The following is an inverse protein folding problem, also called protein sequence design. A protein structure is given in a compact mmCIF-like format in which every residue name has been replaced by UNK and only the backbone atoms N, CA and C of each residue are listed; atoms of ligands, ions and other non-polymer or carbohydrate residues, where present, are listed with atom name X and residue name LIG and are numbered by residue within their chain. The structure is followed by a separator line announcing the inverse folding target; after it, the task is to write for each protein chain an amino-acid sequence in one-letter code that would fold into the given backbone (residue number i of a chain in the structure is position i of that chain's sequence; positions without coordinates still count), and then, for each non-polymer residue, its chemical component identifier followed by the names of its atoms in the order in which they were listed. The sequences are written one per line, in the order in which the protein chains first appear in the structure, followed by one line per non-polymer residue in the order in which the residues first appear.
data_IF_538313273834
#
_entry.id   IF_538313273834
#
_cell.length_a   1.000
_cell.length_b   1.000
_cell.length_c   1.000
_cell.angle_alpha   90.00
_cell.angle_beta   90.00
_cell.angle_gamma   90.00
#
_symmetry.space_group_name_H-M   'P 1'
#
loop_
_entity.id
_entity.type
_entity.pdbx_description
1 polymer ?
#
# COMPACT_ATOMS: atom_id res chain seq x y z
N UNK A 1 1.00 18.88 12.28
CA UNK A 1 1.94 18.82 11.03
C UNK A 1 3.37 18.53 11.84
N UNK A 2 4.37 17.56 11.82
CA UNK A 2 5.22 17.00 12.83
C UNK A 2 6.39 17.64 11.64
N UNK A 3 7.55 19.07 11.95
CA UNK A 3 8.06 19.42 10.84
C UNK A 3 9.23 18.48 11.22
N UNK A 4 9.56 17.69 10.72
CA UNK A 4 11.11 17.11 11.16
C UNK A 4 12.24 17.98 10.16
N UNK A 5 12.55 19.22 9.75
CA UNK A 5 13.88 19.70 9.23
C UNK A 5 14.48 19.65 8.87
N UNK A 6 15.05 19.22 7.62
CA UNK A 6 16.57 19.09 6.92
C UNK A 6 16.43 20.08 6.33
N UNK A 7 17.46 21.14 6.89
CA UNK A 7 17.88 22.42 6.56
C UNK A 7 17.12 23.53 5.85
N UNK A 8 15.98 23.80 7.05
CA UNK A 8 14.87 24.82 6.93
C UNK A 8 14.28 25.01 5.56
N UNK A 9 14.24 23.32 4.64
CA UNK A 9 13.02 23.45 3.86
C UNK A 9 11.75 22.26 3.91
N UNK A 10 10.95 22.67 4.04
CA UNK A 10 10.05 22.42 4.39
C UNK A 10 9.22 21.59 2.91
N UNK A 11 9.11 21.04 2.30
CA UNK A 11 8.76 19.99 1.62
C UNK A 11 6.73 19.22 1.25
N UNK A 12 6.19 20.29 1.60
CA UNK A 12 4.60 20.22 1.27
C UNK A 12 4.72 18.75 0.81
N UNK A 13 5.04 18.98 -0.56
CA UNK A 13 4.77 17.89 -1.50
C UNK A 13 5.46 16.69 -1.46
N UNK A 14 6.45 16.24 -0.51
CA UNK A 14 6.76 14.61 0.03
C UNK A 14 6.21 14.18 0.63
N UNK A 15 5.41 14.80 1.58
CA UNK A 15 4.33 14.01 2.63
C UNK A 15 3.29 13.39 1.62
N UNK A 16 2.35 13.54 0.93
CA UNK A 16 1.62 13.87 -0.01
C UNK A 16 2.23 12.28 -0.87
N UNK A 17 3.34 12.06 -1.34
CA UNK A 17 3.56 11.46 -2.54
C UNK A 17 3.51 9.47 -1.53
N UNK A 18 4.04 9.90 -0.31
CA UNK A 18 4.03 8.89 0.84
C UNK A 18 2.74 8.03 1.19
N UNK A 19 1.61 8.93 1.22
CA UNK A 19 0.19 8.21 0.87
C UNK A 19 -0.63 8.32 0.21
N UNK A 20 -0.51 8.90 -0.91
CA UNK A 20 -1.22 8.58 -2.33
C UNK A 20 -0.05 7.51 -3.00
N UNK A 21 1.07 6.97 -2.75
CA UNK A 21 1.69 5.85 -3.10
C UNK A 21 1.05 4.68 -2.02
N UNK A 22 1.33 5.05 -0.71
CA UNK A 22 0.00 4.02 -0.20
C UNK A 22 -0.58 3.65 -0.46
N UNK A 23 -1.50 4.49 -0.98
CA UNK A 23 -3.16 4.20 -0.89
C UNK A 23 -3.52 3.52 -2.41
N UNK A 24 -2.84 4.12 -3.46
CA UNK A 24 -2.81 3.89 -4.92
C UNK A 24 -2.25 2.56 -5.18
N UNK A 25 -1.05 1.60 -4.41
CA UNK A 25 -0.89 0.61 -4.43
C UNK A 25 -1.82 -0.27 -4.02
N UNK A 26 -2.45 -0.03 -2.45
CA UNK A 26 -3.49 -1.10 -2.51
C UNK A 26 -4.30 -0.90 -3.59
N UNK A 27 -4.94 0.07 -3.90
CA UNK A 27 -5.92 -0.15 -4.96
C UNK A 27 -5.43 -1.13 -6.07
N UNK A 28 -4.22 -1.01 -6.56
CA UNK A 28 -3.87 -1.59 -8.26
C UNK A 28 -3.59 -3.03 -7.78
N UNK A 29 -3.39 -3.42 -6.04
CA UNK A 29 -3.50 -4.98 -5.89
C UNK A 29 -4.72 -5.21 -5.70
N UNK A 30 -5.83 -4.58 -5.85
CA UNK A 30 -7.45 -4.76 -5.26
C UNK A 30 -7.93 -5.01 -3.85
N UNK A 31 -6.83 -4.38 -3.18
CA UNK A 31 -7.28 -4.45 -2.13
C UNK A 31 -7.90 -3.17 -1.79
N UNK A 32 -9.28 -3.35 -0.83
CA UNK A 32 -10.36 -1.96 -0.26
C UNK A 32 -9.61 -1.31 0.85
N UNK A 33 -9.51 0.37 0.54
CA UNK A 33 -8.84 0.70 1.16
C UNK A 33 -9.52 2.44 1.73
N UNK A 34 -9.56 2.53 2.95
CA UNK A 34 -9.63 3.76 3.31
C UNK A 34 -8.83 4.70 4.01
N UNK A 35 -8.73 5.84 3.90
CA UNK A 35 -7.51 6.92 5.04
C UNK A 35 -8.41 6.47 6.07
N UNK A 36 -7.38 6.55 6.99
CA UNK A 36 -7.95 6.79 8.49
C UNK A 36 -6.95 7.66 9.55
N UNK A 37 -7.92 8.65 10.08
CA UNK A 37 -7.83 9.89 10.76
C UNK A 37 -6.97 9.90 11.95
N UNK A 38 -6.08 9.89 11.87
CA UNK A 38 -5.18 9.76 13.65
C UNK A 38 -6.14 9.97 15.03
N UNK A 39 -6.61 11.02 15.08
CA UNK A 39 -7.24 11.53 16.21
C UNK A 39 -8.37 10.46 16.25
N UNK A 40 -8.31 9.42 15.70
CA UNK A 40 -9.69 8.40 15.72
C UNK A 40 -9.13 7.08 16.20
N UNK A 41 -7.69 7.10 16.37
CA UNK A 41 -7.00 5.84 16.65
C UNK A 41 -7.09 5.17 17.96
N UNK A 42 -7.81 4.29 18.03
CA UNK A 42 -8.44 3.33 19.36
C UNK A 42 -8.13 1.83 19.32
N UNK A 43 -7.95 0.95 20.12
CA UNK A 43 -7.93 -0.29 19.79
C UNK A 43 -8.96 -0.73 18.69
N UNK A 44 -10.46 -0.37 19.17
CA UNK A 44 -11.66 -1.13 18.82
C UNK A 44 -11.75 -0.17 17.63
N UNK A 45 -11.19 1.03 17.12
CA UNK A 45 -11.82 1.50 15.79
C UNK A 45 -10.53 1.13 14.85
N UNK A 46 -9.59 -0.28 15.06
CA UNK A 46 -8.32 -0.84 14.66
C UNK A 46 -8.23 -1.94 14.27
N UNK A 47 -9.49 -2.54 14.88
CA UNK A 47 -9.60 -3.83 15.11
C UNK A 47 -10.74 -4.27 13.97
N UNK A 48 -11.46 -3.80 13.11
CA UNK A 48 -11.88 -3.70 11.76
C UNK A 48 -10.75 -4.50 10.75
N UNK A 49 -9.48 -3.15 10.71
CA UNK A 49 -9.20 -3.67 9.51
C UNK A 49 -8.26 -5.32 9.92
N UNK A 50 -7.86 -5.47 8.86
CA UNK A 50 -6.88 -6.54 8.74
C UNK A 50 -5.15 -5.87 8.60
N UNK A 51 -5.22 -5.17 7.92
CA UNK A 51 -3.89 -4.29 7.55
C UNK A 51 -3.97 -2.61 7.89
N UNK A 52 -3.30 -2.20 8.71
CA UNK A 52 -3.02 -0.82 8.96
C UNK A 52 -1.40 -0.04 8.12
N UNK A 53 -1.77 0.32 7.36
CA UNK A 53 -0.55 0.92 6.82
C UNK A 53 -0.36 2.31 7.25
N UNK A 54 0.94 2.43 7.77
CA UNK A 54 1.39 3.60 8.45
C UNK A 54 2.62 4.31 7.47
N UNK A 55 2.65 5.28 5.87
CA UNK A 55 3.12 5.81 5.18
C UNK A 55 3.64 6.59 5.56
N UNK A 56 5.22 6.57 5.92
CA UNK A 56 6.01 8.14 6.69
C UNK A 56 5.66 9.10 7.32
N UNK A 57 4.81 8.35 8.50
CA UNK A 57 4.12 9.27 9.82
C UNK A 57 5.41 9.43 10.65
N UNK A 58 5.81 10.49 10.18
CA UNK A 58 7.44 10.54 11.47
C UNK A 58 6.93 10.76 12.87
N UNK A 59 5.71 11.32 13.12
CA UNK A 59 5.32 11.77 14.24
C UNK A 59 4.41 11.05 15.20
N UNK A 60 4.20 10.29 16.15
CA UNK A 60 3.57 9.71 16.39
C UNK A 60 3.63 9.69 18.25
N UNK A 61 2.63 10.08 18.85
CA UNK A 61 2.67 9.83 20.57
C UNK A 61 2.87 8.10 20.66
N UNK A 62 3.30 8.56 22.45
CA UNK A 62 3.68 7.30 22.90
C UNK A 62 2.63 6.15 23.05
N UNK A 63 0.92 6.93 23.26
CA UNK A 63 -0.26 6.24 23.43
C UNK A 63 -0.67 5.59 21.37
N UNK A 64 -0.25 6.43 20.52
CA UNK A 64 -0.72 5.88 19.33
C UNK A 64 0.56 4.96 18.76
N UNK A 65 1.54 4.86 19.31
CA UNK A 65 2.11 3.67 19.28
C UNK A 65 2.06 2.31 20.14
N UNK A 66 1.39 2.41 21.48
CA UNK A 66 1.19 1.50 22.36
C UNK A 66 0.16 0.64 21.57
N UNK A 67 -0.74 1.86 20.91
CA UNK A 67 -2.25 1.46 20.36
C UNK A 67 -2.05 0.43 19.09
N UNK A 68 -0.99 0.31 18.46
CA UNK A 68 -1.02 0.27 17.08
C UNK A 68 0.16 -1.46 17.52
N UNK A 69 0.56 -0.95 18.31
CA UNK A 69 1.71 -2.20 19.12
C UNK A 69 0.32 -3.37 19.87
N UNK A 70 -0.03 -2.98 20.31
CA UNK A 70 -1.28 -3.53 20.96
C UNK A 70 -2.33 -4.59 19.75
N UNK A 71 -2.86 -3.18 18.32
CA UNK A 71 -3.31 -3.90 17.24
C UNK A 71 -2.68 -4.94 16.81
N UNK A 72 -1.42 -4.99 16.53
CA UNK A 72 -0.82 -6.50 16.12
C UNK A 72 -0.35 -7.83 16.74
N UNK A 73 -0.87 -7.02 18.48
CA UNK A 73 -0.40 -8.38 19.26
C UNK A 73 -1.88 -9.36 18.95
N UNK A 74 -3.13 -8.51 18.85
CA UNK A 74 -4.29 -8.89 18.82
C UNK A 74 -4.31 -9.47 17.45
N UNK A 75 -3.51 -9.71 16.61
CA UNK A 75 -3.76 -10.41 15.33
C UNK A 75 -3.68 -9.54 14.08
N UNK A 76 -3.57 -8.12 13.98
CA UNK A 76 -3.69 -7.18 13.11
C UNK A 76 -2.10 -7.32 12.23
N UNK A 77 -2.45 -6.98 11.33
CA UNK A 77 -1.24 -6.61 10.17
C UNK A 77 -0.82 -4.97 10.55
N UNK A 78 0.51 -4.72 10.24
CA UNK A 78 1.08 -3.07 10.40
C UNK A 78 2.15 -3.60 9.42
N UNK A 79 1.91 -2.44 8.49
CA UNK A 79 3.01 -1.73 7.33
C UNK A 79 3.27 -0.09 7.75
N UNK A 80 4.49 -0.19 7.44
CA UNK A 80 5.17 1.06 8.06
C UNK A 80 6.40 0.74 6.96
N UNK A 81 6.35 2.52 6.75
CA UNK A 81 7.26 3.16 5.89
C UNK A 81 8.11 4.07 6.53
N UNK A 82 9.78 4.14 6.11
CA UNK A 82 10.48 5.15 5.91
C UNK A 82 10.63 5.88 7.43
N UNK A 83 10.57 7.25 7.94
CA UNK A 83 10.62 8.16 9.25
C UNK A 83 9.81 8.18 9.70
N UNK A 84 8.51 7.00 9.66
CA UNK A 84 7.24 6.59 10.67
C UNK A 84 8.11 6.27 11.99
N UNK A 85 7.16 7.26 12.87
CA UNK A 85 7.58 7.40 14.79
C UNK A 85 8.72 7.18 15.29
N UNK A 86 9.89 8.34 14.20
CA UNK A 86 11.15 8.87 14.98
C UNK A 86 11.18 9.86 15.61
N UNK A 87 9.82 10.35 15.58
CA UNK A 87 10.17 11.52 16.77
C UNK A 87 8.71 11.56 17.64
N UNK A 88 8.33 12.28 18.62
CA UNK A 88 7.05 12.33 19.01
C UNK A 88 6.01 13.60 18.27
N UNK A 89 4.77 13.27 19.20
CA UNK A 89 3.85 14.15 18.86
C UNK A 89 4.57 15.95 18.49
N UNK A 90 5.59 16.33 18.87
CA UNK A 90 6.17 17.68 19.08
C UNK A 90 7.28 17.73 18.20
N UNK A 91 7.13 16.45 17.07
CA UNK A 91 8.66 16.96 16.26
C UNK A 91 9.85 16.31 17.33
N UNK A 92 10.25 16.11 18.57
CA UNK A 92 11.29 15.83 19.59
C UNK A 92 12.03 14.96 18.68
N UNK A 93 12.49 14.30 17.80
CA UNK A 93 13.58 12.99 17.42
C UNK A 93 13.62 12.23 18.78
N UNK A 94 13.18 10.43 18.56
CA UNK A 94 13.37 9.83 19.56
C UNK A 94 14.55 9.33 19.66
N UNK A 95 15.54 8.56 20.28
CA UNK A 95 16.39 7.66 20.35
C UNK A 95 16.74 6.81 19.57
N UNK A 96 15.08 6.20 19.43
CA UNK A 96 14.80 5.45 18.84
C UNK A 96 13.75 5.30 17.49
N UNK A 97 13.02 4.49 17.33
CA UNK A 97 11.47 5.14 16.52
C UNK A 97 10.67 4.39 18.02
N UNK A 98 9.48 5.00 17.53
CA UNK A 98 8.26 5.08 18.89
C UNK A 98 7.67 3.60 18.47
N UNK A 99 7.69 2.40 17.18
CA UNK A 99 7.88 1.47 16.81
C UNK A 99 8.77 0.45 17.10
N UNK A 100 10.07 0.86 17.38
CA UNK A 100 10.89 -0.23 17.59
C UNK A 100 11.39 -1.61 17.92
N UNK A 101 10.38 -1.66 19.06
CA UNK A 101 10.20 -3.01 19.54
C UNK A 101 9.20 -3.92 18.64
N UNK A 102 8.07 -3.01 18.45
CA UNK A 102 7.43 -3.66 17.50
C UNK A 102 8.07 -4.07 16.00
N UNK A 103 8.82 -3.28 15.55
CA UNK A 103 9.52 -3.98 14.15
C UNK A 103 11.21 -4.94 14.52
N UNK A 104 11.31 -5.15 15.80
CA UNK A 104 12.74 -5.94 16.26
C UNK A 104 13.89 -4.79 15.75
N UNK A 105 13.78 -3.42 15.76
CA UNK A 105 14.88 -3.11 14.84
C UNK A 105 15.46 -1.87 16.07
N UNK A 106 16.84 -1.55 15.54
CA UNK A 106 16.97 -0.09 16.30
C UNK A 106 18.25 0.55 15.33
N UNK A 107 17.63 1.99 15.51
CA UNK A 107 18.14 2.30 14.54
C UNK A 107 19.18 3.42 14.74
N UNK A 108 20.41 3.35 13.68
CA UNK A 108 22.03 3.89 14.11
C UNK A 108 21.68 5.16 14.01
N UNK A 109 22.33 5.33 15.63
CA UNK A 109 21.81 7.04 16.06
C UNK A 109 22.99 7.94 15.56
N UNK A 110 24.68 7.29 15.01
CA UNK A 110 25.46 8.03 14.67
C UNK A 110 24.95 8.61 13.10
N UNK A 111 24.30 7.63 12.30
CA UNK A 111 23.63 8.07 11.00
C UNK A 111 22.33 7.21 10.52
N UNK A 112 21.32 8.43 11.18
CA UNK A 112 19.65 7.58 11.15
C UNK A 112 19.32 7.43 9.73
N UNK A 113 19.93 8.46 8.43
CA UNK A 113 19.07 8.38 7.22
C UNK A 113 20.77 8.65 6.21
N UNK A 114 20.84 7.45 5.37
CA UNK A 114 21.67 7.75 4.47
C UNK A 114 21.62 8.20 3.30
N UNK A 115 21.94 9.25 2.52
CA UNK A 115 21.60 9.99 1.88
C UNK A 115 22.67 9.31 0.29
N UNK A 116 22.17 8.66 -0.63
CA UNK A 116 22.99 8.24 -2.00
C UNK A 116 22.20 8.01 -2.90
N UNK A 117 22.95 8.46 -4.35
CA UNK A 117 22.42 7.71 -5.19
C UNK A 117 22.06 6.17 -5.56
N UNK A 118 21.91 5.74 -6.91
CA UNK A 118 21.48 4.30 -7.15
C UNK A 118 21.61 3.48 -6.19
N UNK A 119 20.58 3.46 -5.26
CA UNK A 119 19.89 2.56 -4.13
C UNK A 119 19.24 2.27 -4.46
N UNK A 120 19.25 -0.01 -4.34
CA UNK A 120 18.28 -0.48 -4.88
C UNK A 120 17.80 -1.42 -3.63
N UNK A 121 16.54 -1.73 -3.55
CA UNK A 121 16.45 -3.00 -2.77
C UNK A 121 17.06 -4.83 -3.67
N UNK A 122 18.09 -4.94 -2.89
CA UNK A 122 18.09 -6.27 -3.23
C UNK A 122 17.15 -7.77 -2.09
N UNK A 123 16.71 -8.34 -2.71
CA UNK A 123 16.01 -9.57 -2.32
C UNK A 123 16.61 -10.51 -2.09
N UNK A 124 15.83 -11.32 -1.61
CA UNK A 124 16.70 -12.83 -0.65
C UNK A 124 17.01 -13.45 -1.99
N UNK A 125 16.11 -13.70 -2.79
CA UNK A 125 16.63 -14.56 -4.25
C UNK A 125 17.25 -14.02 -5.47
N UNK A 126 17.94 -12.84 -4.64
CA UNK A 126 19.40 -12.30 -5.07
C UNK A 126 18.71 -11.97 -6.97
N UNK A 127 17.67 -12.40 -7.17
CA UNK A 127 17.54 -12.26 -8.64
C UNK A 127 17.21 -10.95 -9.35
N UNK A 128 16.34 -10.04 -8.64
CA UNK A 128 15.52 -8.49 -8.68
C UNK A 128 16.19 -7.78 -7.84
N UNK A 129 15.64 -6.61 -8.19
CA UNK A 129 16.88 -5.44 -8.06
C UNK A 129 15.27 -4.39 -8.26
N UNK A 130 14.96 -3.89 -6.90
CA UNK A 130 13.73 -2.69 -7.19
C UNK A 130 14.62 -1.62 -6.68
N UNK A 131 14.15 -0.47 -7.55
CA UNK A 131 14.15 1.46 -7.08
C UNK A 131 14.05 1.33 -5.82
N UNK A 132 15.18 1.81 -4.44
CA UNK A 132 15.21 2.36 -3.64
C UNK A 132 14.66 4.12 -3.52
N UNK A 133 14.50 4.54 -3.12
CA UNK A 133 14.60 6.18 -2.51
C UNK A 133 15.77 6.65 -2.08
N UNK A 134 16.70 7.56 -2.83
CA UNK A 134 17.83 8.00 -2.53
C UNK A 134 18.31 8.17 -0.72
N UNK A 135 17.10 8.34 -0.25
CA UNK A 135 17.24 8.64 1.22
C UNK A 135 16.94 6.96 2.09
N UNK A 136 17.41 6.30 2.69
CA UNK A 136 17.22 4.69 3.65
C UNK A 136 17.58 5.43 4.94
N UNK A 137 16.55 4.73 5.71
CA UNK A 137 16.76 4.55 7.52
C UNK A 137 17.83 3.82 7.12
N UNK A 138 18.91 3.89 8.13
CA UNK A 138 19.98 2.71 8.59
C UNK A 138 19.53 2.12 9.90
N UNK A 139 19.60 1.11 10.52
CA UNK A 139 19.14 0.47 11.37
C UNK A 139 19.74 -1.12 11.29
N UNK A 140 20.00 -1.82 12.46
CA UNK A 140 20.08 -3.23 12.62
C UNK A 140 18.41 -3.59 13.23
N UNK A 141 18.41 -5.37 12.64
CA UNK A 141 17.46 -5.91 13.65
C UNK A 141 18.18 -7.02 14.18
N UNK A 142 16.38 -7.45 15.63
CA UNK A 142 17.12 -8.20 15.91
C UNK A 142 17.10 -9.80 15.72
N UNK A 143 17.67 -10.94 16.45
CA UNK A 143 17.34 -12.28 16.01
C UNK A 143 16.30 -12.77 15.53
N UNK A 144 14.99 -12.10 16.38
CA UNK A 144 14.03 -12.66 16.07
C UNK A 144 12.91 -12.51 14.85
N UNK A 145 14.10 -11.29 13.95
CA UNK A 145 13.38 -10.75 12.80
C UNK A 145 13.36 -11.24 12.00
N UNK A 146 13.10 -11.41 10.90
CA UNK A 146 13.04 -11.75 9.28
C UNK A 146 13.36 -10.69 8.10
N UNK A 147 14.51 -10.78 8.14
CA UNK A 147 14.75 -9.46 7.05
C UNK A 147 14.82 -10.03 5.52
N UNK A 148 13.70 -9.52 4.36
CA UNK A 148 13.07 -9.59 3.46
C UNK A 148 13.94 -8.90 2.51
N UNK A 149 14.60 -8.02 2.25
CA UNK A 149 14.91 -7.69 1.83
C UNK A 149 16.51 -6.73 2.39
N UNK A 150 17.63 -6.37 1.61
CA UNK A 150 19.10 -5.29 2.02
C UNK A 150 18.87 -4.22 1.16
N UNK A 151 19.56 -3.72 1.46
CA UNK A 151 20.10 -2.23 0.89
C UNK A 151 20.96 -2.09 0.22
N UNK A 152 21.14 -2.48 -1.15
CA UNK A 152 22.54 -2.52 -2.05
C UNK A 152 22.87 -1.05 -2.61
N UNK A 153 24.01 -0.45 -2.24
CA UNK A 153 24.32 0.68 -3.13
C UNK A 153 25.34 0.17 -4.56
N UNK A 154 24.49 0.20 -5.77
CA UNK A 154 24.91 -0.92 -7.33
C UNK A 154 25.90 0.15 -7.45
N UNK A 155 25.92 0.76 -7.54
CA UNK A 155 27.34 1.48 -8.21
C UNK A 155 28.51 1.40 -7.38
N UNK A 156 28.53 1.16 -6.14
CA UNK A 156 29.52 0.87 -5.38
C UNK A 156 29.49 -0.99 -5.04
N UNK A 157 28.89 -1.51 -4.86
CA UNK A 157 27.94 -2.82 -5.28
C UNK A 157 28.23 -3.67 -3.65
N UNK A 158 28.04 -3.00 -2.98
CA UNK A 158 27.74 -3.03 -1.27
C UNK A 158 26.64 -2.81 -0.89
N UNK A 159 26.48 -3.96 -0.03
CA UNK A 159 25.57 -4.27 0.58
C UNK A 159 25.64 -2.97 2.42
N UNK A 160 24.46 -2.35 2.61
CA UNK A 160 24.24 -0.86 3.73
C UNK A 160 23.67 -1.69 4.96
N UNK A 161 22.68 -2.99 4.60
CA UNK A 161 22.15 -3.45 5.89
C UNK A 161 20.99 -4.07 5.48
N UNK A 162 19.46 -4.13 6.35
CA UNK A 162 18.66 -4.19 6.22
C UNK A 162 17.85 -3.24 6.02
N UNK A 163 16.94 -3.53 4.90
CA UNK A 163 15.88 -2.68 4.07
C UNK A 163 14.76 -2.65 4.47
N UNK A 164 14.05 -3.97 4.07
CA UNK A 164 12.52 -4.38 4.59
C UNK A 164 12.52 -5.34 5.86
N UNK A 165 11.96 -5.76 6.86
CA UNK A 165 12.13 -6.86 7.84
C UNK A 165 10.66 -6.65 8.39
N UNK A 166 10.72 -8.11 8.64
CA UNK A 166 9.06 -8.44 8.87
C UNK A 166 9.51 -9.21 10.80
N UNK A 167 8.03 -9.19 11.54
CA UNK A 167 8.25 -9.68 12.39
C UNK A 167 7.03 -10.07 13.06
N UNK A 168 6.73 -11.62 14.01
CA UNK A 168 5.79 -11.86 14.32
C UNK A 168 5.92 -11.02 15.71
N UNK A 169 4.48 -10.93 15.76
CA UNK A 169 4.19 -10.05 17.29
C UNK A 169 3.20 -10.12 17.97
N UNK A 170 2.72 -11.46 18.66
CA UNK A 170 1.47 -11.71 19.38
C UNK A 170 1.02 -12.90 18.52
N UNK A 171 -0.18 -12.04 17.91
CA UNK A 171 -0.78 -12.89 17.27
C UNK A 171 -0.62 -11.96 15.63
N UNK A 172 -0.19 -11.30 15.35
CA UNK A 172 -0.35 -10.51 14.72
C UNK A 172 1.19 -10.56 13.68
N UNK A 173 1.35 -9.55 12.64
CA UNK A 173 2.59 -9.09 11.82
C UNK A 173 3.07 -7.58 12.01
N UNK A 174 4.21 -7.11 11.94
CA UNK A 174 4.57 -5.81 11.26
C UNK A 174 5.60 -5.95 10.29
N UNK A 175 6.06 -4.98 8.96
CA UNK A 175 6.68 -4.99 8.09
C UNK A 175 6.81 -3.48 8.43
N UNK A 176 8.04 -3.58 8.04
CA UNK A 176 8.92 -2.15 8.34
C UNK A 176 9.82 -2.16 6.94
N UNK A 177 10.14 -1.08 6.33
CA UNK A 177 10.31 -0.45 4.91
C UNK A 177 11.05 0.49 5.13
N UNK A 178 12.10 0.06 5.56
CA UNK A 178 13.36 1.28 5.95
C UNK A 178 13.48 2.78 4.81
N UNK A 179 12.96 2.85 3.67
CA UNK A 179 12.64 3.42 2.16
C UNK A 179 11.31 3.98 2.10
N UNK A 180 11.38 5.13 1.47
CA UNK A 180 10.07 5.73 0.66
C UNK A 180 9.35 5.13 -0.80
N UNK A 181 9.40 3.73 -0.48
CA UNK A 181 8.98 2.45 -1.50
C UNK A 181 7.67 3.23 -1.97
N UNK A 182 6.55 3.72 -1.34
CA UNK A 182 5.42 4.31 -1.73
C UNK A 182 5.54 5.28 -2.51
N UNK A 183 6.30 6.33 -1.66
CA UNK A 183 5.98 7.68 -2.62
C UNK A 183 7.01 7.16 -3.90
N UNK A 184 7.93 6.13 -4.33
CA UNK A 184 8.57 5.96 -5.65
C UNK A 184 7.24 5.53 -6.29
N UNK A 185 6.78 4.77 -5.60
CA UNK A 185 5.17 4.30 -5.96
C UNK A 185 4.19 5.02 -7.07
N UNK A 186 4.44 6.25 -5.78
CA UNK A 186 3.32 7.37 -6.40
C UNK A 186 3.95 8.01 -7.71
N UNK A 187 5.05 8.16 -7.79
CA UNK A 187 5.88 8.80 -8.91
C UNK A 187 6.03 8.57 -9.87
N UNK A 188 6.37 7.19 -9.99
CA UNK A 188 6.79 6.45 -11.08
C UNK A 188 5.74 5.27 -11.96
N UNK A 189 4.56 4.99 -10.87
CA UNK A 189 3.83 3.57 -10.80
C UNK A 189 4.76 2.30 -11.71
N UNK A 190 5.71 1.99 -10.85
CA UNK A 190 6.78 1.10 -11.21
C UNK A 190 6.14 -0.53 -10.77
N UNK A 191 6.41 -1.04 -11.56
CA UNK A 191 5.18 -2.00 -11.75
C UNK A 191 6.67 -3.16 -10.88
N UNK A 192 7.93 -3.22 -10.64
CA UNK A 192 8.50 -3.97 -9.84
C UNK A 192 8.33 -3.60 -8.03
N UNK A 193 7.61 -2.07 -8.32
CA UNK A 193 7.80 -1.80 -6.67
C UNK A 193 6.07 -2.74 -6.15
N UNK A 194 4.85 -2.48 -7.43
CA UNK A 194 3.84 -3.26 -6.72
C UNK A 194 4.02 -4.46 -6.84
N UNK A 195 4.77 -4.95 -7.67
CA UNK A 195 4.91 -6.33 -7.67
C UNK A 195 5.50 -6.67 -6.28
N UNK A 196 6.50 -5.99 -5.54
CA UNK A 196 7.23 -6.33 -4.38
C UNK A 196 6.10 -6.03 -3.22
N UNK A 197 5.29 -4.80 -3.26
CA UNK A 197 4.29 -4.84 -1.86
C UNK A 197 2.87 -6.24 -2.44
N UNK A 198 3.20 -6.42 -3.40
CA UNK A 198 1.56 -7.81 -3.88
C UNK A 198 2.75 -8.95 -2.89
N UNK A 199 3.85 -9.13 -3.33
CA UNK A 199 4.56 -10.49 -2.38
C UNK A 199 4.47 -10.32 -1.08
N UNK A 200 4.61 -8.82 -0.38
CA UNK A 200 4.87 -9.13 1.13
C UNK A 200 3.30 -8.92 1.91
N UNK A 201 2.03 -8.70 0.73
CA UNK A 201 0.35 -8.65 1.11
C UNK A 201 -0.32 -9.47 0.53
N UNK A 202 -0.21 -10.57 -0.75
CA UNK A 202 -0.44 -11.32 -0.54
C UNK A 202 -1.14 -12.57 0.08
N UNK A 203 0.43 -12.94 0.96
CA UNK A 203 0.04 -14.12 1.76
C UNK A 203 -0.61 -14.07 2.55
N UNK A 204 -0.84 -12.61 2.71
CA UNK A 204 -2.04 -12.62 4.53
C UNK A 204 -3.04 -11.86 3.85
N UNK A 205 -3.09 -11.28 2.86
CA UNK A 205 -4.33 -10.32 2.56
C UNK A 205 -5.14 -10.98 1.11
N UNK A 206 -4.81 -12.00 0.47
CA UNK A 206 -5.14 -12.25 -0.87
C UNK A 206 -6.48 -13.08 -0.62
N UNK A 207 -6.87 -13.57 0.40
CA UNK A 207 -8.53 -14.12 0.99
C UNK A 207 -8.70 -13.27 1.16
N UNK A 208 -9.12 -12.13 1.55
CA UNK A 208 -9.64 -10.61 1.84
C UNK A 208 -10.51 -9.96 0.98
N UNK A 209 -9.62 -10.30 -0.69
CA UNK A 209 -10.40 -8.97 -1.25
C UNK A 209 -11.14 -9.32 -1.92
N UNK A 210 -11.90 -8.29 -1.91
CA UNK A 210 -13.85 -8.37 -2.42
C UNK A 210 -13.81 -8.49 -4.13
N UNK A 211 -12.60 -8.17 -5.04
CA UNK A 211 -12.32 -8.18 -6.26
C UNK A 211 -10.98 -8.48 -6.67
N UNK A 212 -11.28 -8.88 -7.88
CA UNK A 212 -9.99 -8.75 -8.74
C UNK A 212 -10.35 -8.16 -10.21
N UNK A 213 -9.36 -7.22 -10.57
CA UNK A 213 -9.23 -6.77 -11.77
C UNK A 213 -7.98 -6.88 -12.90
N UNK A 214 -7.96 -7.24 -14.03
CA UNK A 214 -7.03 -7.00 -14.87
C UNK A 214 -6.03 -5.70 -14.19
N UNK A 215 -4.93 -5.60 -14.17
CA UNK A 215 -4.04 -4.39 -13.74
C UNK A 215 -4.06 -3.94 -15.10
N UNK A 216 -3.82 -2.91 -15.67
CA UNK A 216 -3.81 -1.33 -16.41
C UNK A 216 -3.63 -0.51 -15.99
N UNK A 217 -2.58 0.30 -16.40
CA UNK A 217 -2.17 1.63 -15.46
C UNK A 217 -2.68 2.53 -16.65
N UNK A 218 -3.66 3.38 -15.33
CA UNK A 218 -4.62 4.40 -15.32
C UNK A 218 -5.82 3.98 -14.93
N UNK A 219 -6.40 2.60 -15.25
CA UNK A 219 -7.27 1.88 -14.59
C UNK A 219 -7.61 2.09 -13.28
N UNK A 220 -8.41 2.69 -12.64
CA UNK A 220 -8.87 2.83 -11.31
C UNK A 220 -9.98 1.97 -10.60
N UNK A 221 -9.99 0.95 -10.20
CA UNK A 221 -11.59 0.02 -9.69
C UNK A 221 -11.34 0.78 -8.30
N UNK A 222 -12.74 1.03 -8.11
CA UNK A 222 -13.52 1.40 -6.77
C UNK A 222 -14.58 0.62 -6.28
N UNK A 223 -14.60 -0.17 -5.33
CA UNK A 223 -15.52 -1.27 -4.94
C UNK A 223 -16.40 -0.93 -3.82
N UNK A 224 -17.86 -0.81 -3.44
CA UNK A 224 -18.71 -0.69 -2.91
C UNK A 224 -20.36 -1.97 -2.53
N UNK A 225 -20.51 -2.25 -1.50
CA UNK A 225 -21.13 -3.13 -1.35
C UNK A 225 -22.17 -3.07 -0.58
N UNK A 226 -23.49 -3.30 -0.81
CA UNK A 226 -24.97 -3.35 0.00
C UNK A 226 -24.78 -5.19 0.14
N UNK A 227 -26.40 -5.00 0.92
CA UNK A 227 -26.68 -6.03 1.54
C UNK A 227 -27.43 -6.81 0.05
N UNK A 228 -28.02 -6.39 -1.35
CA UNK A 228 -28.63 -6.25 -2.35
C UNK A 228 -27.98 -6.22 -3.24
N UNK A 229 -26.54 -5.56 -3.33
CA UNK A 229 -25.85 -5.23 -4.62
C UNK A 229 -24.57 -5.13 -3.91
N UNK A 230 -23.37 -5.42 -5.28
CA UNK A 230 -21.86 -5.47 -5.27
C UNK A 230 -21.74 -3.82 -6.69
N UNK A 231 -20.99 -3.11 -6.28
CA UNK A 231 -21.02 -2.65 -7.84
C UNK A 231 -19.44 -2.09 -7.50
N UNK A 232 -18.92 -1.84 -8.34
CA UNK A 232 -17.42 -2.13 -9.22
C UNK A 232 -17.19 -0.73 -9.99
N UNK A 233 -16.74 0.05 -10.16
CA UNK A 233 -16.58 1.72 -10.57
C UNK A 233 -14.96 1.37 -10.89
N UNK A 234 -14.98 1.57 -12.54
CA UNK A 234 -13.51 1.63 -13.49
C UNK A 234 -13.67 2.76 -13.44
N UNK A 235 -13.06 3.58 -13.38
CA UNK A 235 -12.42 4.82 -14.24
C UNK A 235 -10.92 4.73 -14.77
N UNK A 236 -11.02 5.65 -16.03
CA UNK A 236 -9.84 5.25 -16.95
C UNK A 236 -9.51 6.18 -17.24
N UNK A 237 -8.30 6.71 -16.41
CA UNK A 237 -7.53 8.42 -16.23
C UNK A 237 -5.74 7.07 -17.26
N UNK A 238 -6.23 6.98 -18.62
CA UNK A 238 -4.87 6.10 -19.53
C UNK A 238 -4.30 7.34 -19.98
N UNK A 239 -4.77 8.58 -20.66
CA UNK A 239 -4.35 9.91 -20.90
C UNK A 239 -3.15 10.65 -20.27
N UNK A 240 -3.37 10.50 -18.86
CA UNK A 240 -2.31 11.48 -18.32
C UNK A 240 -0.89 11.15 -18.04
N UNK A 241 0.01 11.15 -19.05
CA UNK A 241 1.28 10.92 -18.85
C UNK A 241 2.17 11.70 -17.53
N UNK A 242 1.79 12.92 -17.14
CA UNK A 242 2.30 14.02 -16.51
C UNK A 242 1.48 13.69 -15.38
N UNK A 243 1.34 13.65 -14.50
CA UNK A 243 1.07 13.89 -13.01
C UNK A 243 0.57 15.36 -12.80
N UNK A 244 1.50 16.50 -13.15
CA UNK A 244 1.36 18.06 -13.01
C UNK A 244 0.45 18.67 -14.24
N UNK A 245 0.31 17.68 -15.54
CA UNK A 245 -0.85 18.67 -16.09
C UNK A 245 -2.13 18.17 -15.88
N UNK A 246 -2.78 19.14 -15.69
CA UNK A 246 -4.10 19.69 -15.06
C UNK A 246 -5.02 19.29 -16.11
N UNK A 247 -4.71 19.31 -17.67
CA UNK A 247 -5.39 19.00 -18.69
C UNK A 247 -4.96 17.41 -19.07
N UNK A 248 -6.58 16.77 -19.26
CA UNK A 248 -5.87 15.60 -20.36
C UNK A 248 -6.33 16.30 -21.74
N UNK A 249 -5.64 15.76 -22.83
CA UNK A 249 -6.00 16.02 -24.08
C UNK A 249 -6.53 14.56 -24.92
N UNK A 250 -6.36 13.59 -24.22
CA UNK A 250 -6.81 12.67 -24.85
C UNK A 250 -7.38 11.17 -23.39
N UNK A 251 -8.28 10.54 -23.94
CA UNK A 251 -9.07 9.38 -22.96
C UNK A 251 -8.59 8.07 -23.97
N UNK A 252 -7.37 6.94 -23.96
CA UNK A 252 -7.06 5.70 -24.12
C UNK A 252 -8.36 4.86 -23.80
N UNK A 253 -9.15 4.08 -24.26
CA UNK A 253 -10.20 3.11 -23.89
C UNK A 253 -9.57 1.84 -23.18
N UNK A 254 -10.09 1.41 -22.36
CA UNK A 254 -9.71 0.16 -21.86
C UNK A 254 -10.14 -0.91 -22.08
N UNK A 255 -9.84 -1.88 -23.17
CA UNK A 255 -10.62 -2.98 -23.86
C UNK A 255 -10.27 -4.04 -23.00
N UNK A 256 -11.02 -5.22 -22.63
CA UNK A 256 -11.56 -6.84 -22.24
C UNK A 256 -10.75 -6.62 -20.97
N UNK A 257 -11.09 -5.47 -20.27
CA UNK A 257 -10.83 -5.86 -18.54
C UNK A 257 -11.75 -6.66 -18.16
N UNK A 258 -10.64 -7.99 -17.57
CA UNK A 258 -11.31 -8.94 -16.71
C UNK A 258 -11.56 -8.41 -15.38
N UNK A 259 -12.45 -8.89 -15.08
CA UNK A 259 -13.65 -8.64 -13.33
C UNK A 259 -13.55 -9.96 -12.49
N UNK A 260 -13.41 -9.87 -11.67
CA UNK A 260 -14.23 -10.94 -10.66
C UNK A 260 -14.58 -10.44 -9.62
N UNK A 261 -15.68 -10.85 -8.83
CA UNK A 261 -16.34 -9.93 -7.47
C UNK A 261 -16.89 -11.34 -6.83
N UNK A 262 -16.27 -10.83 -5.38
CA UNK A 262 -16.56 -12.14 -4.69
C UNK A 262 -18.52 -11.94 -3.73
N UNK A 263 -18.50 -13.43 -4.66
CA UNK A 263 -20.05 -13.17 -3.79
C UNK A 263 -20.31 -13.88 -2.74
N UNK A 264 -21.12 -13.09 -1.49
CA UNK A 264 -20.98 -13.21 -0.34
C UNK A 264 -21.49 -14.74 0.04
N UNK A 265 -21.30 -15.45 1.02
CA UNK A 265 -21.50 -16.84 0.80
C UNK A 265 -22.59 -17.04 1.09
N UNK A 266 -23.40 -16.24 1.77
CA UNK A 266 -25.42 -16.37 1.83
C UNK A 266 -25.79 -15.65 1.00
N UNK A 267 -25.60 -15.10 -0.71
CA UNK A 267 -25.98 -14.89 -1.00
C UNK A 267 -25.92 -14.91 -2.74
N UNK A 268 -26.81 -14.94 -3.67
CA UNK A 268 -27.31 -15.69 -5.00
C UNK A 268 -26.97 -14.10 -5.89
N UNK A 269 -26.19 -14.59 -6.53
CA UNK A 269 -26.06 -13.34 -8.36
C UNK A 269 -27.27 -13.38 -8.79
N UNK A 270 -28.22 -12.39 -9.22
CA UNK A 270 -29.73 -11.64 -9.57
C UNK A 270 -29.04 -11.64 -11.16
N UNK A 271 -28.30 -10.78 -11.40
CA UNK A 271 -28.22 -9.78 -12.60
C UNK A 271 -27.03 -9.51 -12.48
N UNK A 272 -26.46 -9.00 -13.50
CA UNK A 272 -25.06 -8.37 -13.69
C UNK A 272 -24.96 -7.24 -14.79
N UNK A 273 -24.56 -6.22 -15.06
CA UNK A 273 -25.15 -5.05 -15.73
C UNK A 273 -24.00 -4.66 -15.74
N UNK A 274 -24.10 -3.88 -16.90
CA UNK A 274 -22.93 -2.66 -17.13
C UNK A 274 -24.00 -1.41 -17.44
N UNK A 275 -23.61 -0.69 -16.22
CA UNK A 275 -24.79 0.59 -16.10
C UNK A 275 -24.27 1.61 -16.87
N UNK A 276 -23.29 1.77 -17.34
CA UNK A 276 -22.54 3.55 -18.19
C UNK A 276 -23.04 3.10 -19.50
N UNK A 277 -22.26 2.18 -20.32
CA UNK A 277 -21.94 1.51 -21.36
C UNK A 277 -23.54 1.01 -22.12
N UNK A 278 -24.05 0.41 -21.05
CA UNK A 278 -25.70 -0.58 -21.65
C UNK A 278 -24.85 -1.63 -22.08
N UNK A 279 -23.56 -1.66 -22.31
CA UNK A 279 -22.95 -3.50 -23.08
C UNK A 279 -23.38 -4.43 -22.62
N UNK A 280 -23.71 -5.78 -23.36
CA UNK A 280 -23.52 -6.67 -22.98
C UNK A 280 -22.29 -7.55 -22.53
N UNK A 281 -22.05 -7.70 -20.91
CA UNK A 281 -21.44 -8.53 -20.77
C UNK A 281 -21.64 -9.85 -20.40
N UNK A 282 -21.23 -10.99 -20.82
CA UNK A 282 -21.41 -12.43 -20.57
C UNK A 282 -20.65 -12.55 -19.11
N UNK A 283 -21.56 -13.12 -18.23
CA UNK A 283 -20.92 -13.48 -17.14
C UNK A 283 -21.05 -14.90 -16.41
N UNK A 284 -20.03 -15.57 -15.70
CA UNK A 284 -20.28 -16.68 -14.83
C UNK A 284 -20.62 -16.42 -13.47
N UNK A 285 -20.90 -17.88 -12.68
CA UNK A 285 -20.52 -18.10 -11.02
C UNK A 285 -19.69 -18.64 -11.04
N UNK A 286 -18.32 -18.62 -10.36
CA UNK A 286 -17.32 -20.10 -10.31
C UNK A 286 -16.91 -20.11 -8.99
N UNK A 287 -16.97 -20.94 -8.06
CA UNK A 287 -15.79 -20.55 -6.56
C UNK A 287 -16.23 -19.51 -5.81
N UNK A 288 -17.48 -19.13 -5.86
CA UNK A 288 -18.17 -17.92 -5.27
C UNK A 288 -17.67 -16.47 -5.55
N UNK A 289 -17.18 -16.53 -7.15
CA UNK A 289 -17.12 -15.54 -7.64
C UNK A 289 -17.67 -15.14 -9.13
N UNK A 290 -18.13 -13.78 -9.14
CA UNK A 290 -19.04 -13.28 -10.46
C UNK A 290 -17.50 -13.30 -11.50
N UNK A 291 -17.07 -13.75 -12.61
CA UNK A 291 -16.80 -13.21 -13.89
C UNK A 291 -16.97 -13.04 -14.32
N UNK A 292 -16.66 -11.82 -15.48
CA UNK A 292 -16.91 -11.41 -16.40
C UNK A 292 -15.96 -10.65 -17.12
N UNK A 293 -15.84 -9.87 -18.29
CA UNK A 293 -15.48 -9.44 -19.08
C UNK A 293 -15.32 -7.84 -20.13
N UNK A 294 -15.56 -6.88 -18.84
CA UNK A 294 -15.56 -5.30 -19.78
C UNK A 294 -15.61 -5.52 -20.78
N UNK A 295 -16.30 -5.28 -21.99
CA UNK A 295 -15.76 -4.99 -23.41
C UNK A 295 -14.49 -3.54 -23.46
N UNK A 296 -14.99 -2.65 -22.96
CA UNK A 296 -14.30 -1.40 -22.94
C UNK A 296 -14.36 -0.53 -21.71
N UNK A 297 -13.79 0.46 -21.18
CA UNK A 297 -13.97 1.24 -20.42
C UNK A 297 -13.34 2.73 -20.85
N UNK A 298 -14.03 3.42 -21.33
CA UNK A 298 -13.48 4.76 -22.16
C UNK A 298 -13.12 5.46 -21.24
N UNK A 299 -14.23 6.07 -20.56
CA UNK A 299 -13.89 6.91 -18.97
C UNK A 299 -14.48 6.52 -18.50
N UNK A 300 -15.15 5.92 -18.18
CA UNK A 300 -15.98 5.45 -17.11
C UNK A 300 -16.88 3.85 -17.09
N UNK A 301 -16.73 2.83 -16.53
CA UNK A 301 -17.99 2.02 -16.15
C UNK A 301 -18.42 1.38 -14.93
N UNK A 302 -19.61 1.29 -15.16
CA UNK A 302 -20.31 0.23 -13.88
C UNK A 302 -20.62 -1.12 -13.81
N UNK A 303 -19.79 -1.73 -13.28
CA UNK A 303 -20.12 -3.36 -13.26
C UNK A 303 -21.10 -3.06 -11.76
N UNK A 304 -23.14 -3.34 -12.00
CA UNK A 304 -23.36 -3.75 -10.98
C UNK A 304 -24.24 -4.91 -11.04
N UNK A 305 -23.75 -5.97 -9.63
CA UNK A 305 -24.61 -7.25 -9.75
C UNK A 305 -25.70 -7.03 -8.53
N UNK A 306 -26.68 -7.37 -8.98
CA UNK A 306 -27.47 -7.38 -7.82
C UNK A 306 -27.43 -9.29 -7.04
N UNK A 307 -27.79 -9.37 -6.04
CA UNK A 307 -27.95 -9.89 -4.87
C UNK A 307 -29.22 -10.04 -4.25
N UNK A 308 -29.55 -11.70 -4.21
CA UNK A 308 -30.72 -12.39 -3.44
C UNK A 308 -30.23 -12.89 -2.39
#
# INVERSE_FOLDING_TARGET
MCRIARNDKFVPDAYDNYFYGAFQVLKDLGYDSEPFLDYRMTPESLAKYKLVFVPNVPCLSDDQCATLSRYVAEGGMLMATHLTSVADTYGRPRRNYGLSELFGTTLNTAEPILEMPDLYLRLRDGARLIPQDPQVMQFTASSDVTVLAETLARGYRRILGPAVVRRKYGKGEAIYIGSGLDAIYAETLNGEVRSYFGSLLNPILAGSRPYEVDFRQGLMPEFAASKNAMVLHLMADTGNIWKKMLVQESFLPVAEVRVRLRVPADRHVRSVELMWSQAKAPWTVRNGWVELTVPNVDVYEVVHVELT
#
